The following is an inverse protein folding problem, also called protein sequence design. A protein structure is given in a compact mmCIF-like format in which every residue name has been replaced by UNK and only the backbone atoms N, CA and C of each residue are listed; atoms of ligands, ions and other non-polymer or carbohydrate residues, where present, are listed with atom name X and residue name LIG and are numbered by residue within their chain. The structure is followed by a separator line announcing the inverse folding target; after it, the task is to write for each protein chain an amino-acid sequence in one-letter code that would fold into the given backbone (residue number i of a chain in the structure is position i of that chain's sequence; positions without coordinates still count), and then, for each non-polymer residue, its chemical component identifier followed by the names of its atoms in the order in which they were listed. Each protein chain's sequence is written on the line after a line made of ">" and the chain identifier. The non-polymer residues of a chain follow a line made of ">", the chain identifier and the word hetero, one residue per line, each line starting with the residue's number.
data_IF_478251427651
#
_entry.id   IF_478251427651
#
_cell.length_a   1.000
_cell.length_b   1.000
_cell.length_c   1.000
_cell.angle_alpha   90.00
_cell.angle_beta   90.00
_cell.angle_gamma   90.00
#
_symmetry.space_group_name_H-M   'P 1'
#
loop_
_entity.id
_entity.type
_entity.pdbx_description
1 polymer ?
#
# COMPACT_ATOMS: atom_id res chain seq x y z
N UNK A 1 5.60 -20.20 -16.94
CA UNK A 1 6.95 -19.68 -15.46
C UNK A 1 6.46 -19.20 -14.30
N UNK A 2 6.90 -19.66 -13.07
CA UNK A 2 6.69 -19.41 -11.75
C UNK A 2 7.58 -17.86 -11.97
N UNK A 3 6.92 -16.12 -11.52
CA UNK A 3 8.24 -15.95 -11.59
C UNK A 3 9.12 -15.75 -10.76
N UNK A 4 10.03 -15.14 -10.36
CA UNK A 4 10.98 -15.52 -9.18
C UNK A 4 10.42 -14.44 -8.10
N UNK A 5 10.92 -15.12 -7.05
CA UNK A 5 10.62 -14.84 -5.59
C UNK A 5 10.79 -13.22 -5.35
N UNK A 6 12.37 -12.87 -5.54
CA UNK A 6 12.68 -11.33 -5.73
C UNK A 6 12.52 -10.50 -6.16
N UNK A 7 11.63 -10.53 -7.73
CA UNK A 7 10.85 -9.97 -8.13
C UNK A 7 9.39 -9.29 -7.72
N UNK A 8 8.77 -10.56 -7.56
CA UNK A 8 7.62 -10.45 -6.67
C UNK A 8 7.68 -9.23 -5.81
N UNK A 9 8.95 -9.87 -4.51
CA UNK A 9 9.18 -8.89 -3.37
C UNK A 9 9.69 -7.67 -3.54
N UNK A 10 10.25 -7.26 -4.96
CA UNK A 10 10.58 -5.76 -5.27
C UNK A 10 9.08 -5.15 -5.61
N UNK A 11 8.11 -6.06 -6.25
CA UNK A 11 6.79 -5.41 -6.65
C UNK A 11 6.25 -5.00 -5.49
N UNK A 12 6.10 -5.86 -4.62
CA UNK A 12 5.28 -5.66 -3.49
C UNK A 12 5.77 -4.05 -2.68
N UNK A 13 7.00 -3.85 -2.31
CA UNK A 13 7.67 -2.88 -2.12
C UNK A 13 7.58 -1.86 -3.02
N UNK A 14 7.29 -1.70 -4.01
CA UNK A 14 6.95 -0.52 -5.26
C UNK A 14 5.24 -0.17 -5.20
N UNK A 15 4.75 -1.69 -4.74
CA UNK A 15 3.34 -0.96 -4.47
C UNK A 15 3.17 -0.17 -3.33
N UNK A 16 3.51 -0.31 -1.98
CA UNK A 16 3.34 -0.40 -0.94
C UNK A 16 3.78 1.41 -0.82
N UNK A 17 4.83 2.02 -1.77
CA UNK A 17 5.64 3.04 -1.62
C UNK A 17 4.27 4.12 -2.70
N UNK A 18 3.65 3.25 -3.41
CA UNK A 18 2.70 3.91 -4.12
C UNK A 18 1.19 4.56 -3.25
N UNK A 19 1.12 3.55 -2.11
CA UNK A 19 0.07 4.15 -1.40
C UNK A 19 0.32 5.60 -0.14
N UNK A 20 1.51 5.72 -0.24
CA UNK A 20 2.57 6.90 0.63
C UNK A 20 2.41 8.02 -0.10
N UNK A 21 2.32 7.72 -1.80
CA UNK A 21 2.27 9.07 -2.43
C UNK A 21 0.78 9.11 -2.71
N UNK A 22 -0.09 8.78 -2.28
CA UNK A 22 -1.88 8.69 -2.25
C UNK A 22 -1.99 8.80 -1.40
N UNK A 23 -1.49 9.19 -0.20
CA UNK A 23 -1.81 9.72 1.38
C UNK A 23 -1.62 11.30 1.58
N UNK A 24 -2.29 11.92 2.41
CA UNK A 24 -2.64 13.28 2.60
C UNK A 24 -1.43 13.93 3.16
N UNK A 25 -1.10 15.21 2.83
CA UNK A 25 0.05 15.47 3.40
C UNK A 25 0.31 15.91 5.17
N UNK A 26 -0.22 14.72 5.85
CA UNK A 26 -0.05 14.21 7.08
C UNK A 26 -0.06 12.76 6.93
N UNK A 27 0.28 12.56 5.85
CA UNK A 27 0.11 10.94 5.53
C UNK A 27 -0.98 9.94 6.16
N UNK A 28 -2.09 10.04 5.83
CA UNK A 28 -3.07 9.98 6.36
C UNK A 28 -4.18 9.64 5.04
N UNK A 29 -4.89 8.22 4.99
CA UNK A 29 -5.29 7.16 4.09
C UNK A 29 -6.84 7.47 3.89
N UNK A 30 -7.96 7.73 2.71
CA UNK A 30 -9.10 7.85 3.22
C UNK A 30 -9.60 5.67 2.64
N UNK A 31 -10.82 6.29 2.74
CA UNK A 31 -11.23 4.73 1.64
C UNK A 31 -11.45 4.00 0.32
N UNK A 32 -11.19 5.42 -0.18
CA UNK A 32 -10.97 4.99 -1.95
C UNK A 32 -9.94 6.64 -2.76
N UNK A 33 -9.88 6.32 -3.67
CA UNK A 33 -9.02 7.52 -4.16
C UNK A 33 -9.53 7.50 -5.67
N UNK A 34 -10.24 8.90 -6.19
CA UNK A 34 -10.57 8.87 -7.60
C UNK A 34 -9.46 9.67 -8.16
N UNK A 35 -9.09 8.33 -9.33
CA UNK A 35 -8.03 8.93 -10.13
C UNK A 35 -8.20 9.66 -11.03
N UNK A 36 -9.64 10.18 -11.39
CA UNK A 36 -10.19 10.98 -12.10
C UNK A 36 -9.64 12.55 -12.03
N UNK A 37 -10.29 12.73 -10.93
CA UNK A 37 -9.59 14.21 -10.01
C UNK A 37 -8.43 14.21 -9.08
N UNK A 38 -7.68 12.84 -8.60
CA UNK A 38 -6.62 13.02 -8.82
C UNK A 38 -6.41 12.80 -7.28
N UNK A 39 -7.61 13.12 -6.14
CA UNK A 39 -7.85 13.24 -4.66
C UNK A 39 -8.52 11.91 -3.61
N UNK A 40 -8.31 12.19 -2.45
CA UNK A 40 -8.95 11.31 -1.58
C UNK A 40 -10.30 11.53 -1.94
N UNK A 41 -11.09 9.84 -1.89
CA UNK A 41 -12.86 9.97 -1.40
C UNK A 41 -12.84 9.20 -0.76
N UNK A 42 -14.12 8.72 -0.77
CA UNK A 42 -15.50 8.59 0.23
C UNK A 42 -15.21 8.84 1.74
N UNK A 43 -14.91 7.63 2.82
CA UNK A 43 -14.47 8.02 4.23
C UNK A 43 -12.99 9.09 4.33
N UNK A 44 -13.17 9.93 5.02
CA UNK A 44 -11.79 10.28 5.55
C UNK A 44 -11.81 11.03 6.85
N UNK A 45 -10.87 10.50 7.85
CA UNK A 45 -9.65 9.38 7.19
C UNK A 45 -10.09 8.06 8.08
N UNK A 46 -9.97 7.36 7.16
CA UNK A 46 -10.32 5.68 6.97
C UNK A 46 -9.51 4.41 8.04
N UNK A 47 -9.71 4.01 8.98
CA UNK A 47 -9.00 3.41 9.75
C UNK A 47 -8.62 2.21 9.06
N UNK A 48 -9.66 1.23 8.50
CA UNK A 48 -9.47 0.20 7.83
C UNK A 48 -8.23 -0.28 6.60
N UNK A 49 -7.96 1.15 6.34
CA UNK A 49 -7.25 1.44 4.95
C UNK A 49 -5.65 1.32 5.61
N UNK A 50 -5.69 2.44 6.82
CA UNK A 50 -4.36 2.51 7.25
C UNK A 50 -4.44 0.97 8.02
N UNK A 51 -5.13 0.11 8.49
CA UNK A 51 -4.69 -1.55 9.21
C UNK A 51 -4.44 -2.52 7.87
N UNK A 52 -5.09 -2.12 6.91
CA UNK A 52 -4.82 -3.06 5.47
C UNK A 52 -3.22 -2.75 4.97
N UNK A 53 -2.78 -1.49 5.05
CA UNK A 53 -1.39 -1.30 4.64
C UNK A 53 -0.23 -1.36 5.86
N UNK A 54 -0.59 -1.31 7.15
CA UNK A 54 0.05 -2.01 8.35
C UNK A 54 0.37 -3.43 7.74
N UNK A 55 -0.30 -4.50 7.74
CA UNK A 55 -1.19 -5.78 7.76
C UNK A 55 0.06 -6.30 5.90
N UNK A 56 -0.81 -5.56 5.28
CA UNK A 56 0.20 -5.64 4.11
C UNK A 56 2.16 -5.55 3.95
N UNK A 57 2.25 -4.34 4.81
CA UNK A 57 3.77 -4.10 4.92
C UNK A 57 4.76 -5.67 6.32
N UNK A 58 3.24 -5.61 6.78
CA UNK A 58 4.05 -6.83 7.88
C UNK A 58 3.88 -8.13 7.14
N UNK A 59 3.23 -8.43 6.03
CA UNK A 59 3.09 -9.68 5.32
C UNK A 59 4.84 -9.73 4.25
N UNK A 60 4.81 -8.17 3.80
CA UNK A 60 5.52 -8.59 2.72
C UNK A 60 7.30 -8.91 3.18
N UNK A 61 7.39 -7.84 4.58
CA UNK A 61 8.37 -8.44 5.74
C UNK A 61 8.91 -9.41 6.09
N UNK A 62 7.56 -10.23 6.51
CA UNK A 62 8.04 -11.49 6.75
C UNK A 62 8.05 -12.24 5.65
N UNK A 63 7.78 -12.21 4.62
CA UNK A 63 7.98 -12.86 3.39
C UNK A 63 9.51 -12.62 3.03
N UNK A 64 10.03 -11.46 2.73
CA UNK A 64 11.58 -10.92 2.67
C UNK A 64 12.39 -11.50 3.66
N UNK A 65 11.92 -12.05 5.04
CA UNK A 65 12.69 -12.61 5.72
C UNK A 65 12.98 -14.03 6.12
N UNK A 66 11.83 -14.85 4.97
CA UNK A 66 11.85 -16.51 5.10
C UNK A 66 13.03 -16.82 3.72
N UNK A 67 13.44 -16.07 2.98
CA UNK A 67 14.38 -16.22 1.87
C UNK A 67 15.88 -15.50 2.21
#
# INVERSE_FOLDING_TARGET
>A
MRPNARVVARFEEDFLDMFVVYSSDFGLLSEEYDPGSGRLAGNFRQAFSHLGFIRATDAIRAAGAAD
#
